data_IF_882543708326
#
_entry.id   IF_882543708326
#
_cell.length_a   1.000
_cell.length_b   1.000
_cell.length_c   1.000
_cell.angle_alpha   90.00
_cell.angle_beta   90.00
_cell.angle_gamma   90.00
#
_symmetry.space_group_name_H-M   'P 1'
#
loop_
_entity.id
_entity.type
_entity.pdbx_description
1 polymer ?
#
# COMPACT_ATOMS: atom_id res chain seq x y z
N UNK A 1 -28.81 -4.53 -6.82
CA UNK A 1 -28.58 -3.31 -7.05
C UNK A 1 -29.72 -1.53 -6.37
N UNK A 2 -29.54 -1.28 -5.53
CA UNK A 2 -30.27 -0.26 -5.27
C UNK A 2 -30.22 0.89 -6.10
N UNK A 3 -30.75 0.84 -7.24
CA UNK A 3 -30.56 2.20 -7.95
C UNK A 3 -30.25 3.61 -7.00
N UNK A 4 -29.24 4.63 -8.18
CA UNK A 4 -29.41 5.70 -7.07
C UNK A 4 -30.76 6.29 -6.98
N UNK A 5 -31.83 6.53 -7.50
CA UNK A 5 -33.21 7.30 -7.18
C UNK A 5 -34.04 6.40 -5.75
N UNK A 6 -33.08 4.80 -5.59
CA UNK A 6 -33.97 3.99 -4.66
C UNK A 6 -33.29 4.86 -2.97
N UNK A 7 -31.76 5.49 -3.13
CA UNK A 7 -31.15 5.88 -2.44
C UNK A 7 -31.70 6.78 -1.94
N UNK A 8 -31.93 8.07 -3.64
CA UNK A 8 -32.14 9.72 -3.38
C UNK A 8 -34.01 9.29 -2.82
N UNK A 9 -34.81 8.42 -2.83
CA UNK A 9 -35.92 8.27 -2.27
C UNK A 9 -36.00 7.87 -1.07
N UNK A 10 -35.37 6.98 -0.25
CA UNK A 10 -34.69 6.75 1.19
C UNK A 10 -34.18 7.90 1.94
N UNK A 11 -33.09 9.24 1.11
CA UNK A 11 -33.08 10.15 1.80
C UNK A 11 -34.19 11.43 1.39
N UNK A 12 -34.64 11.23 1.16
CA UNK A 12 -36.37 12.16 1.05
C UNK A 12 -36.81 11.22 1.81
N UNK A 13 -37.37 10.15 2.32
CA UNK A 13 -38.00 9.41 3.68
C UNK A 13 -37.29 9.56 4.73
N UNK A 14 -36.08 10.10 4.92
CA UNK A 14 -35.23 10.96 6.35
C UNK A 14 -36.87 12.08 6.24
N UNK A 15 -36.55 11.54 7.89
CA UNK A 15 -37.74 12.34 8.43
C UNK A 15 -37.36 14.26 8.56
N UNK A 16 -37.43 14.45 6.77
CA UNK A 16 -37.19 16.26 6.55
C UNK A 16 -38.44 16.78 7.19
N UNK A 17 -37.92 17.85 8.45
CA UNK A 17 -38.26 18.85 8.71
C UNK A 17 -38.70 18.05 10.05
N UNK A 18 -38.49 18.92 11.43
CA UNK A 18 -39.47 18.38 12.72
C UNK A 18 -40.57 18.66 12.22
N UNK A 19 -41.94 18.18 12.47
CA UNK A 19 -43.50 18.93 12.80
C UNK A 19 -42.94 19.77 13.48
N UNK A 20 -43.89 21.20 13.62
CA UNK A 20 -43.61 21.78 14.38
C UNK A 20 -44.84 21.44 15.45
N UNK A 21 -43.87 21.51 16.67
CA UNK A 21 -44.20 20.59 17.74
C UNK A 21 -45.32 21.36 18.63
N UNK A 22 -46.66 21.00 18.39
CA UNK A 22 -47.71 21.84 19.05
C UNK A 22 -48.17 20.35 20.35
N UNK A 23 -47.82 21.02 21.46
CA UNK A 23 -48.10 20.42 22.72
C UNK A 23 -49.25 19.80 22.96
N UNK A 24 -49.59 18.50 23.22
CA UNK A 24 -50.77 18.38 23.31
C UNK A 24 -51.21 18.07 24.54
N UNK A 25 -50.68 18.43 25.56
CA UNK A 25 -51.45 18.95 26.83
C UNK A 25 -51.93 20.39 26.95
N UNK A 26 -51.54 21.33 25.76
CA UNK A 26 -51.95 22.62 25.64
C UNK A 26 -53.72 22.87 25.93
N UNK A 27 -53.85 23.71 26.99
CA UNK A 27 -55.84 23.75 27.43
C UNK A 27 -56.36 22.88 28.28
N UNK A 28 -55.50 22.10 28.69
CA UNK A 28 -56.04 20.27 29.62
C UNK A 28 -56.54 21.03 31.13
N UNK A 29 -57.82 21.08 31.00
CA UNK A 29 -58.74 21.75 32.00
C UNK A 29 -58.09 21.18 33.53
N UNK A 30 -57.23 19.74 33.52
CA UNK A 30 -56.79 19.44 34.81
C UNK A 30 -55.58 19.15 34.98
N UNK A 31 -55.08 20.44 34.31
CA UNK A 31 -53.61 20.56 34.57
C UNK A 31 -53.55 22.10 35.07
N UNK A 32 -52.40 22.02 35.36
CA UNK A 32 -52.24 23.42 35.47
C UNK A 32 -51.01 24.06 34.50
N UNK A 33 -50.81 25.29 34.09
CA UNK A 33 -50.35 26.08 32.90
C UNK A 33 -48.64 25.39 32.80
N UNK A 34 -47.75 25.71 34.45
CA UNK A 34 -46.48 24.85 33.90
C UNK A 34 -46.56 23.35 33.96
N UNK A 35 -47.83 22.21 34.71
CA UNK A 35 -47.43 21.14 34.26
C UNK A 35 -47.97 20.78 32.80
N UNK A 36 -48.60 21.07 32.19
CA UNK A 36 -49.17 21.39 30.31
C UNK A 36 -47.39 21.77 29.94
N UNK A 37 -46.65 22.11 29.81
CA UNK A 37 -45.57 22.95 29.36
C UNK A 37 -44.86 21.86 29.69
N UNK A 38 -43.92 21.62 31.11
CA UNK A 38 -43.70 20.23 31.24
C UNK A 38 -43.62 18.85 30.69
N UNK A 39 -44.98 18.71 30.57
CA UNK A 39 -45.22 17.31 30.14
C UNK A 39 -45.41 17.47 28.81
N UNK A 40 -45.26 18.64 28.10
CA UNK A 40 -44.73 19.22 26.65
C UNK A 40 -43.69 18.71 26.13
N UNK A 41 -42.64 19.37 26.94
CA UNK A 41 -41.43 19.21 27.01
C UNK A 41 -40.81 17.73 26.98
N UNK A 42 -41.29 17.18 28.01
CA UNK A 42 -40.97 15.36 28.30
C UNK A 42 -41.42 14.91 27.22
N UNK A 43 -42.77 14.74 26.18
CA UNK A 43 -43.15 14.25 24.90
C UNK A 43 -42.35 14.88 23.79
N UNK A 44 -41.98 16.13 23.51
CA UNK A 44 -40.60 16.38 22.51
C UNK A 44 -39.49 15.87 22.96
N UNK A 45 -39.10 15.58 24.18
CA UNK A 45 -37.95 15.04 24.30
C UNK A 45 -37.89 13.43 23.84
N UNK A 46 -39.07 12.92 24.40
CA UNK A 46 -39.62 11.49 24.25
C UNK A 46 -39.63 11.46 22.41
N UNK A 47 -39.89 12.24 22.04
CA UNK A 47 -39.90 11.91 20.50
C UNK A 47 -38.64 12.19 19.47
N UNK A 48 -38.02 13.02 20.34
CA UNK A 48 -36.25 13.26 19.50
C UNK A 48 -35.58 11.92 20.05
N UNK A 49 -35.73 11.93 21.12
CA UNK A 49 -34.84 10.08 21.97
C UNK A 49 -35.08 9.57 20.71
N UNK A 50 -36.54 8.75 20.72
CA UNK A 50 -36.89 7.57 19.33
C UNK A 50 -36.36 7.66 18.44
N UNK A 51 -36.47 9.59 17.91
CA UNK A 51 -35.39 9.69 16.63
C UNK A 51 -34.29 8.73 16.53
N UNK A 52 -33.22 9.41 17.42
CA UNK A 52 -32.27 9.49 17.42
C UNK A 52 -31.55 8.20 17.63
N UNK A 53 -33.01 7.36 18.46
CA UNK A 53 -32.20 5.66 18.63
C UNK A 53 -32.83 4.88 17.39
N UNK A 54 -34.14 5.52 16.62
CA UNK A 54 -34.21 5.13 14.97
C UNK A 54 -32.85 4.93 14.33
N UNK A 55 -32.67 6.41 14.03
CA UNK A 55 -31.26 6.84 13.64
C UNK A 55 -30.30 5.92 13.77
N UNK A 56 -29.93 5.39 15.21
CA UNK A 56 -29.08 4.68 15.72
C UNK A 56 -28.85 3.22 15.40
N UNK A 57 -29.99 3.03 14.92
CA UNK A 57 -30.59 1.30 14.92
C UNK A 57 -30.09 1.30 13.27
N UNK A 58 -30.64 2.47 12.34
CA UNK A 58 -30.15 2.22 10.74
C UNK A 58 -28.94 2.60 10.80
N UNK A 59 -27.99 3.37 11.09
CA UNK A 59 -26.90 3.82 10.68
C UNK A 59 -26.04 2.52 11.28
N UNK A 60 -26.41 2.04 12.70
CA UNK A 60 -25.58 0.51 12.77
C UNK A 60 -26.18 -0.84 12.15
N UNK A 61 -27.27 -0.43 11.28
CA UNK A 61 -27.44 -2.23 10.49
C UNK A 61 -26.18 -2.41 9.65
N UNK A 62 -26.43 -3.87 10.31
CA UNK A 62 -25.40 -4.17 9.54
C UNK A 62 -25.12 -4.46 8.11
N UNK A 63 -26.58 -4.54 7.38
CA UNK A 63 -26.60 -4.37 5.87
C UNK A 63 -25.98 -3.13 5.57
N UNK A 64 -25.78 -2.17 5.96
CA UNK A 64 -25.32 -1.00 5.23
C UNK A 64 -23.93 -1.29 4.98
N UNK A 65 -23.01 -1.53 6.27
CA UNK A 65 -21.57 -2.01 6.14
C UNK A 65 -21.29 -3.14 5.39
N UNK A 66 -22.45 -4.41 5.08
CA UNK A 66 -22.20 -5.55 4.40
C UNK A 66 -21.95 -5.31 3.19
N UNK A 67 -22.76 -4.34 2.46
CA UNK A 67 -23.02 -3.77 1.02
C UNK A 67 -21.13 -2.80 0.75
N UNK A 68 -21.18 -1.72 2.27
CA UNK A 68 -19.59 -1.74 1.78
C UNK A 68 -18.70 -2.56 1.78
N UNK A 69 -18.48 -3.07 2.65
CA UNK A 69 -17.90 -4.87 2.51
C UNK A 69 -17.34 -5.63 1.21
N UNK A 70 -18.72 -5.88 0.96
CA UNK A 70 -18.97 -6.26 -0.22
C UNK A 70 -17.94 -5.44 -1.84
N UNK A 71 -17.97 -4.01 -1.26
CA UNK A 71 -17.58 -3.05 -2.73
C UNK A 71 -16.22 -3.13 -2.30
N UNK A 72 -15.83 -3.17 -1.23
CA UNK A 72 -14.36 -3.21 -0.88
C UNK A 72 -13.45 -4.78 -1.54
N UNK A 73 -14.36 -5.59 -1.13
CA UNK A 73 -14.11 -6.77 -1.40
C UNK A 73 -13.51 -7.10 -2.83
N UNK A 74 -14.35 -6.09 -3.35
CA UNK A 74 -13.79 -6.29 -5.14
C UNK A 74 -13.14 -5.73 -5.69
N UNK A 75 -12.75 -4.23 -4.85
CA UNK A 75 -11.87 -3.24 -4.92
C UNK A 75 -10.19 -3.77 -4.92
N UNK A 76 -10.25 -4.46 -3.63
CA UNK A 76 -9.55 -5.24 -3.28
C UNK A 76 -8.85 -6.32 -4.16
N UNK A 77 -9.48 -7.15 -5.14
CA UNK A 77 -9.14 -8.29 -5.74
C UNK A 77 -8.64 -7.18 -7.30
N UNK A 78 -9.20 -6.42 -7.68
CA UNK A 78 -9.18 -5.41 -8.79
C UNK A 78 -7.20 -5.05 -8.22
N UNK A 79 -7.43 -4.31 -7.37
CA UNK A 79 -6.33 -3.67 -7.29
C UNK A 79 -4.86 -4.15 -6.90
N UNK A 80 -5.35 -5.39 -6.18
CA UNK A 80 -4.18 -6.53 -5.77
C UNK A 80 -3.70 -7.42 -7.00
N UNK A 81 -4.52 -7.60 -8.02
CA UNK A 81 -4.31 -8.46 -9.28
C UNK A 81 -3.90 -7.14 -9.87
N UNK A 82 -3.60 -6.30 -10.29
CA UNK A 82 -2.78 -4.48 -10.70
C UNK A 82 -1.48 -5.07 -10.22
N UNK A 83 -1.46 -4.50 -8.89
CA UNK A 83 -0.28 -4.41 -8.13
C UNK A 83 1.19 -5.88 -8.40
N UNK A 84 -0.03 -6.94 -8.34
CA UNK A 84 0.59 -8.50 -8.73
C UNK A 84 1.21 -8.24 -10.37
N UNK A 85 0.68 -8.15 -11.28
CA UNK A 85 1.24 -7.78 -12.35
C UNK A 85 2.08 -6.42 -12.63
N UNK A 86 2.12 -5.49 -12.06
CA UNK A 86 2.89 -4.59 -11.99
C UNK A 86 3.82 -4.89 -11.77
N UNK A 87 4.11 -5.69 -10.17
CA UNK A 87 5.47 -6.01 -9.59
C UNK A 87 6.40 -7.28 -10.51
N UNK A 88 4.91 -8.30 -11.63
CA UNK A 88 5.70 -8.75 -11.85
C UNK A 88 6.39 -8.23 -13.48
N UNK A 89 5.93 -7.13 -13.97
CA UNK A 89 6.34 -6.78 -15.31
C UNK A 89 7.54 -6.07 -14.74
N UNK A 90 7.71 -4.78 -13.36
CA UNK A 90 8.63 -4.55 -13.43
C UNK A 90 10.08 -5.98 -13.12
N UNK A 91 9.83 -7.02 -12.07
CA UNK A 91 10.58 -7.93 -11.97
C UNK A 91 11.02 -8.67 -13.66
N UNK A 92 9.86 -8.85 -14.89
CA UNK A 92 10.54 -9.40 -15.89
C UNK A 92 11.59 -8.29 -16.12
N UNK A 93 11.19 -7.04 -16.47
CA UNK A 93 12.59 -5.86 -16.92
C UNK A 93 13.43 -5.73 -16.45
N UNK A 94 13.22 -5.80 -15.31
CA UNK A 94 14.95 -5.50 -14.20
C UNK A 94 15.85 -7.27 -14.35
N UNK A 95 14.96 -7.83 -14.69
CA UNK A 95 15.76 -9.53 -14.59
C UNK A 95 16.61 -9.19 -16.14
N UNK A 96 15.71 -9.25 -17.13
CA UNK A 96 15.68 -9.07 -18.47
C UNK A 96 17.23 -8.18 -18.62
N UNK A 97 17.20 -7.13 -17.98
CA UNK A 97 18.78 -5.88 -18.01
C UNK A 97 19.52 -6.63 -17.53
N UNK A 98 19.80 -7.98 -16.19
CA UNK A 98 20.77 -8.12 -15.17
C UNK A 98 21.25 -8.95 -16.48
N UNK A 99 20.43 -10.44 -16.55
CA UNK A 99 20.66 -11.26 -18.04
C UNK A 99 21.46 -10.33 -19.27
N UNK A 100 21.27 -8.95 -19.83
CA UNK A 100 21.70 -8.70 -20.52
C UNK A 100 23.16 -8.09 -20.47
N UNK A 101 23.03 -7.42 -19.10
CA UNK A 101 24.18 -7.09 -18.49
C UNK A 101 25.59 -8.27 -18.31
N UNK A 102 24.54 -9.45 -17.54
CA UNK A 102 25.74 -10.20 -17.60
C UNK A 102 26.70 -11.25 -18.91
N UNK A 103 25.61 -11.04 -19.95
CA UNK A 103 25.81 -11.36 -21.86
C UNK A 103 26.83 -10.43 -21.99
N UNK A 104 26.92 -9.21 -21.76
CA UNK A 104 27.64 -8.67 -22.47
C UNK A 104 28.99 -8.52 -21.68
N UNK A 105 28.82 -8.82 -20.22
CA UNK A 105 30.34 -9.27 -19.57
C UNK A 105 31.15 -10.37 -19.73
N UNK A 106 30.56 -11.44 -19.94
CA UNK A 106 30.65 -12.70 -20.54
C UNK A 106 31.18 -12.26 -21.90
N UNK A 107 30.65 -11.94 -22.73
CA UNK A 107 31.09 -11.16 -24.31
C UNK A 107 32.58 -10.55 -24.17
N UNK A 108 32.50 -9.32 -23.38
CA UNK A 108 33.84 -8.71 -22.70
C UNK A 108 34.83 -9.61 -22.33
N UNK A 109 34.51 -10.51 -21.64
CA UNK A 109 35.65 -11.30 -20.89
C UNK A 109 35.93 -12.36 -21.84
N UNK A 110 35.18 -12.87 -22.68
CA UNK A 110 35.84 -13.78 -23.77
C UNK A 110 36.62 -13.45 -25.10
N UNK A 111 35.85 -11.97 -25.22
CA UNK A 111 37.03 -10.78 -26.18
C UNK A 111 38.29 -10.97 -26.08
N UNK A 112 38.64 -10.72 -24.53
CA UNK A 112 39.67 -10.34 -23.92
C UNK A 112 40.81 -12.06 -23.89
N UNK A 113 39.96 -12.96 -23.51
CA UNK A 113 40.53 -14.34 -23.66
C UNK A 113 41.11 -14.75 -25.23
N UNK A 114 40.27 -14.18 -25.76
CA UNK A 114 40.72 -14.41 -27.42
C UNK A 114 41.90 -13.27 -27.91
N UNK A 115 41.73 -12.46 -26.93
CA UNK A 115 43.04 -11.35 -27.36
C UNK A 115 43.99 -11.74 -26.99
N UNK A 116 44.29 -12.23 -25.43
CA UNK A 116 45.43 -12.82 -24.80
C UNK A 116 46.07 -14.46 -25.82
N UNK A 117 45.04 -14.73 -26.29
CA UNK A 117 45.28 -16.24 -26.87
C UNK A 117 46.35 -15.69 -28.12
N UNK A 118 45.32 -15.09 -28.98
CA UNK A 118 46.47 -14.05 -29.93
C UNK A 118 47.47 -13.79 -29.81
N UNK A 119 48.15 -13.03 -28.90
CA UNK A 119 49.24 -12.46 -28.36
C UNK A 119 49.98 -13.76 -27.82
N UNK A 120 50.15 -14.66 -27.40
CA UNK A 120 50.70 -15.74 -26.95
C UNK A 120 51.34 -16.52 -28.14
N UNK A 121 50.14 -16.80 -28.80
CA UNK A 121 50.37 -17.15 -30.25
C UNK A 121 51.59 -16.93 -31.26
N UNK A 122 51.68 -15.54 -31.00
CA UNK A 122 52.62 -14.51 -31.99
C UNK A 122 53.69 -14.43 -31.75
N UNK A 123 53.69 -14.38 -30.06
CA UNK A 123 54.87 -14.04 -29.23
C UNK A 123 55.89 -15.46 -28.71
N UNK A 124 55.19 -16.22 -29.38
CA UNK A 124 56.47 -17.27 -28.98
C UNK A 124 57.64 -17.71 -30.05
N UNK A 125 57.81 -17.01 -31.10
CA UNK A 125 58.48 -17.32 -32.27
C UNK A 125 59.59 -16.50 -32.13
N UNK A 126 59.75 -15.06 -31.07
CA UNK A 126 60.54 -14.26 -31.14
C UNK A 126 61.97 -14.28 -29.24
N UNK A 127 61.34 -15.24 -28.88
CA UNK A 127 62.56 -15.56 -27.56
C UNK A 127 63.23 -16.59 -27.41
N UNK A 128 64.28 -17.36 -28.87
CA UNK A 128 65.46 -18.30 -28.34
C UNK A 128 66.53 -17.62 -28.83
N UNK A 129 66.54 -16.57 -27.97
CA UNK A 129 67.92 -15.91 -27.71
C UNK A 129 67.92 -15.11 -26.24
N UNK A 130 69.06 -15.75 -25.21
CA UNK A 130 69.80 -14.60 -24.19
C UNK A 130 69.00 -14.93 -22.87
N UNK A 131 69.45 -15.63 -21.93
CA UNK A 131 69.45 -16.54 -20.42
C UNK A 131 70.27 -15.16 -19.80
N UNK A 132 69.52 -14.75 -18.58
CA UNK A 132 71.14 -14.83 -17.56
C UNK A 132 70.36 -13.58 -17.02
N UNK A 133 69.94 -14.32 -15.38
CA UNK A 133 70.78 -13.70 -14.21
C UNK A 133 69.97 -12.24 -13.27
N UNK A 134 69.43 -12.47 -12.22
CA UNK A 134 69.55 -12.37 -10.64
C UNK A 134 69.45 -10.88 -10.05
N UNK A 135 68.84 -10.90 -8.75
CA UNK A 135 68.78 -9.84 -7.39
C UNK A 135 67.34 -8.78 -7.99
N UNK A 136 66.61 -8.69 -7.01
CA UNK A 136 66.27 -8.85 -5.41
C UNK A 136 65.52 -8.11 -4.86
N UNK A 137 65.20 -8.22 -3.94
CA UNK A 137 64.52 -7.79 -2.67
C UNK A 137 63.17 -6.77 -2.63
N UNK A 138 61.94 -7.52 -1.49
CA UNK A 138 60.98 -6.58 -0.71
C UNK A 138 61.02 -4.98 -0.23
N UNK A 139 59.90 -4.42 -0.34
CA UNK A 139 59.56 -3.19 0.40
C UNK A 139 58.15 -2.33 -0.11
N UNK A 140 56.94 -2.60 0.16
CA UNK A 140 56.17 -2.15 1.55
C UNK A 140 55.56 -0.88 1.34
N UNK A 141 54.36 -0.55 1.23
CA UNK A 141 53.70 0.47 1.29
C UNK A 141 51.94 0.88 0.32
N UNK A 142 51.37 0.28 1.19
CA UNK A 142 50.43 1.46 1.37
C UNK A 142 49.19 2.55 0.80
N UNK A 143 48.40 2.83 0.56
CA UNK A 143 47.00 2.66 1.24
C UNK A 143 46.05 2.82 -0.38
N UNK A 144 45.22 2.39 -0.39
CA UNK A 144 43.48 3.23 0.34
C UNK A 144 42.83 2.63 -0.27
N UNK A 145 41.94 2.05 1.15
CA UNK A 145 40.59 1.65 0.59
C UNK A 145 39.32 2.41 1.00
N UNK A 146 38.62 2.25 -0.18
CA UNK A 146 37.81 3.20 0.04
C UNK A 146 36.19 2.46 -0.39
N UNK A 147 35.35 2.22 0.28
CA UNK A 147 34.01 1.52 0.02
C UNK A 147 33.11 1.09 1.36
N UNK A 148 32.88 1.61 2.44
CA UNK A 148 31.55 2.16 2.97
C UNK A 148 31.24 0.69 3.21
N UNK A 149 31.86 -0.42 3.88
CA UNK A 149 31.05 -1.92 4.48
C UNK A 149 29.98 -1.76 5.32
N UNK A 150 29.13 -1.36 5.50
CA UNK A 150 27.99 -1.40 6.65
C UNK A 150 27.30 -2.56 6.22
N UNK A 151 27.73 -3.36 7.15
CA UNK A 151 27.19 -4.64 7.71
C UNK A 151 26.71 -4.62 8.92
N UNK A 152 25.21 -4.43 8.92
CA UNK A 152 24.85 -4.32 10.04
C UNK A 152 23.22 -4.37 9.71
N UNK A 153 22.06 -5.43 10.04
CA UNK A 153 21.87 -6.50 10.42
C UNK A 153 20.95 -7.63 10.63
N UNK A 154 21.10 -8.81 10.45
CA UNK A 154 20.50 -9.94 10.19
C UNK A 154 19.60 -9.78 10.80
N UNK A 155 17.84 -8.97 10.96
CA UNK A 155 17.16 -9.59 11.50
C UNK A 155 16.76 -10.63 12.30
N UNK A 156 17.03 -11.42 13.18
CA UNK A 156 16.60 -12.58 13.73
C UNK A 156 15.39 -12.09 14.58
N UNK A 157 14.13 -12.62 14.16
CA UNK A 157 12.98 -12.91 14.71
C UNK A 157 13.11 -14.79 15.80
N UNK A 158 11.82 -15.16 16.23
CA UNK A 158 12.33 -16.57 16.93
C UNK A 158 12.54 -16.30 18.16
N UNK A 159 12.15 -16.10 19.67
CA UNK A 159 10.92 -16.55 19.96
C UNK A 159 10.16 -15.66 20.62
#
# INVERSE_FOLDING_TARGET
>A
MATIQEVLDQVAALPTAPKPYINPYAGHRSLSEHEQELLGEYARLADTIRRVAALSTLLSSSSAHANLLTQLRVLERKMGLVLTLYKASVWATVQEQAEMAEAEAMAAAGADAYGMEMAMGYGADAANGAGGYYYGANGSGEEEAGGDDTVVMRQQEYY
#
